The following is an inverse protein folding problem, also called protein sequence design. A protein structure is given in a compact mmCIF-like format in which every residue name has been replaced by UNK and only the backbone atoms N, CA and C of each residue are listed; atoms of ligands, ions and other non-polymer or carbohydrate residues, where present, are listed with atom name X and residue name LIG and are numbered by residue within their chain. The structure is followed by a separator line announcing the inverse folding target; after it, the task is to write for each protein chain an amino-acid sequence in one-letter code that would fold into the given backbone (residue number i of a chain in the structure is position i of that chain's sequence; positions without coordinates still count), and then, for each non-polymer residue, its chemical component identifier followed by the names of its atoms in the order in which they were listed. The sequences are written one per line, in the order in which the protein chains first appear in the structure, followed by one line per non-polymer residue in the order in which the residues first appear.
data_IF_167214613140
#
_entry.id   IF_167214613140
#
_cell.length_a   1.000
_cell.length_b   1.000
_cell.length_c   1.000
_cell.angle_alpha   90.00
_cell.angle_beta   90.00
_cell.angle_gamma   90.00
#
_symmetry.space_group_name_H-M   'P 1'
#
loop_
_entity.id
_entity.type
_entity.pdbx_description
1 polymer ?
#
# COMPACT_ATOMS: atom_id res chain seq x y z
N UNK A 1 -20.23 7.34 44.91
CA UNK A 1 -18.78 7.56 44.60
C UNK A 1 -18.71 8.74 43.21
N UNK A 2 -18.11 9.31 43.69
CA UNK A 2 -18.39 10.46 42.83
C UNK A 2 -16.70 9.84 41.87
N UNK A 3 -17.14 9.67 41.01
CA UNK A 3 -15.66 9.82 39.82
C UNK A 3 -15.38 10.94 39.49
N UNK A 4 -13.91 10.99 39.82
CA UNK A 4 -13.52 12.13 39.44
C UNK A 4 -12.78 12.16 37.76
N UNK A 5 -13.29 13.56 37.11
CA UNK A 5 -12.98 13.90 35.96
C UNK A 5 -11.56 13.11 35.74
N UNK A 6 -10.82 13.73 36.65
CA UNK A 6 -9.05 13.27 36.35
C UNK A 6 -8.95 12.28 36.15
N UNK A 7 -9.66 11.14 36.55
CA UNK A 7 -9.41 9.44 36.84
C UNK A 7 -10.11 8.93 35.28
N UNK A 8 -11.00 10.06 34.57
CA UNK A 8 -11.45 9.01 33.56
C UNK A 8 -10.28 9.63 32.60
N UNK A 9 -9.99 10.85 32.58
CA UNK A 9 -9.11 11.65 31.68
C UNK A 9 -7.84 10.02 31.86
N UNK A 10 -7.12 10.12 32.94
CA UNK A 10 -6.53 9.15 32.88
C UNK A 10 -6.40 7.64 32.65
N UNK A 11 -7.60 7.66 32.68
CA UNK A 11 -7.94 5.99 31.86
C UNK A 11 -8.49 5.95 30.30
N UNK A 12 -8.56 6.94 29.72
CA UNK A 12 -8.46 7.36 28.70
C UNK A 12 -7.16 7.76 28.18
N UNK A 13 -6.74 8.38 28.72
CA UNK A 13 -4.97 8.26 27.97
C UNK A 13 -3.76 6.92 28.27
N UNK A 14 -4.68 6.16 28.96
CA UNK A 14 -3.65 4.75 29.59
C UNK A 14 -4.06 4.18 28.10
N UNK A 15 -5.48 4.00 27.80
CA UNK A 15 -6.14 3.00 26.69
C UNK A 15 -5.52 3.33 25.50
N UNK A 16 -5.48 4.81 25.12
CA UNK A 16 -5.16 5.74 23.89
C UNK A 16 -3.52 4.84 23.39
N UNK A 17 -2.54 4.89 24.64
CA UNK A 17 -1.06 4.68 24.80
C UNK A 17 -0.90 3.71 24.82
N UNK A 18 -2.24 2.38 25.18
CA UNK A 18 -1.92 0.86 24.89
C UNK A 18 -1.89 0.76 23.67
N UNK A 19 -3.55 1.20 22.99
CA UNK A 19 -3.70 0.96 21.75
C UNK A 19 -2.95 1.50 20.43
N UNK A 20 -2.01 2.59 20.78
CA UNK A 20 -1.00 2.98 20.11
C UNK A 20 -0.29 2.26 20.04
N UNK A 21 0.61 1.96 21.10
CA UNK A 21 1.78 0.71 21.50
C UNK A 21 1.38 -0.96 20.67
N UNK A 22 0.60 -1.36 20.59
CA UNK A 22 0.22 -2.37 20.50
C UNK A 22 0.08 -2.58 18.76
N UNK A 23 -0.57 -0.93 18.26
CA UNK A 23 -0.37 -1.24 16.54
C UNK A 23 0.92 -0.78 16.04
N UNK A 24 1.87 -0.49 16.94
CA UNK A 24 3.14 -0.18 16.50
C UNK A 24 3.61 -1.74 16.81
N UNK A 25 3.75 -2.14 17.38
CA UNK A 25 4.38 -3.56 17.91
C UNK A 25 3.89 -4.81 16.91
N UNK A 26 2.59 -4.51 16.47
CA UNK A 26 1.82 -5.31 15.03
C UNK A 26 2.50 -4.62 14.13
N UNK A 27 2.92 -3.85 13.14
CA UNK A 27 3.40 -2.87 12.38
C UNK A 27 4.93 -3.65 12.09
N UNK A 28 5.47 -3.74 13.10
CA UNK A 28 6.54 -4.75 13.33
C UNK A 28 6.93 -5.39 13.17
N UNK A 29 6.17 -6.63 13.70
CA UNK A 29 5.77 -7.82 13.70
C UNK A 29 5.74 -8.56 12.41
N UNK A 30 4.60 -7.67 11.89
CA UNK A 30 4.14 -8.08 10.10
C UNK A 30 5.48 -7.85 9.07
N UNK A 31 6.39 -6.64 9.69
CA UNK A 31 7.69 -5.93 8.93
C UNK A 31 8.74 -7.48 9.00
N UNK A 32 8.79 -7.85 9.79
CA UNK A 32 9.78 -8.88 10.25
C UNK A 32 9.25 -10.25 9.52
N UNK A 33 8.44 -10.49 10.00
CA UNK A 33 7.55 -11.41 9.03
C UNK A 33 7.80 -11.60 7.73
N UNK A 34 7.90 -10.59 7.43
CA UNK A 34 7.94 -10.16 5.92
C UNK A 34 8.97 -10.32 5.37
N UNK A 35 10.36 -10.10 6.30
CA UNK A 35 11.70 -9.71 6.06
C UNK A 35 12.15 -11.22 5.70
N UNK A 36 11.93 -11.89 6.92
CA UNK A 36 12.16 -13.24 7.15
C UNK A 36 11.65 -14.41 5.75
N UNK A 37 10.20 -13.74 5.25
CA UNK A 37 9.67 -14.81 3.95
C UNK A 37 10.66 -14.03 2.71
N UNK A 38 11.27 -12.90 2.65
CA UNK A 38 11.97 -12.24 1.73
C UNK A 38 13.34 -13.21 1.62
N UNK A 39 13.55 -12.99 2.43
CA UNK A 39 14.95 -13.64 2.79
C UNK A 39 15.26 -15.16 1.92
N UNK A 40 13.91 -15.95 2.38
CA UNK A 40 13.63 -17.42 1.57
C UNK A 40 13.14 -17.56 0.25
N UNK A 41 13.23 -16.18 0.20
CA UNK A 41 12.79 -16.04 -1.58
C UNK A 41 11.26 -16.09 -1.74
N UNK A 42 10.15 -16.10 -0.70
CA UNK A 42 8.46 -16.48 -0.95
C UNK A 42 8.10 -15.20 -0.66
N UNK A 43 8.45 -14.22 -2.11
CA UNK A 43 7.67 -12.83 -2.77
C UNK A 43 6.58 -12.97 -1.82
N UNK A 44 5.62 -13.93 -2.85
CA UNK A 44 4.33 -13.63 -2.57
C UNK A 44 3.90 -14.03 -0.96
N UNK A 45 4.47 -14.39 -0.43
CA UNK A 45 3.72 -14.29 1.16
C UNK A 45 4.13 -12.90 1.59
N UNK A 46 5.73 -13.07 1.76
CA UNK A 46 6.44 -11.73 1.81
C UNK A 46 5.78 -10.06 1.71
N UNK A 47 4.62 -10.16 -0.30
CA UNK A 47 3.83 -8.87 -0.56
C UNK A 47 2.70 -8.66 0.61
N UNK A 48 2.29 -9.17 0.87
CA UNK A 48 1.10 -9.75 1.94
C UNK A 48 1.18 -8.97 3.50
N UNK A 49 2.72 -9.49 3.83
CA UNK A 49 3.19 -9.17 5.59
C UNK A 49 3.39 -7.65 5.26
N UNK A 50 4.05 -7.54 4.25
CA UNK A 50 4.52 -5.93 3.81
C UNK A 50 3.54 -5.26 3.84
N UNK A 51 1.91 -5.31 3.37
CA UNK A 51 0.83 -4.82 3.05
C UNK A 51 0.68 -4.30 4.01
N UNK A 52 0.28 -5.59 5.28
CA UNK A 52 -0.38 -5.25 6.66
C UNK A 52 0.83 -4.60 7.60
N UNK A 53 2.23 -4.61 7.38
CA UNK A 53 2.94 -3.66 8.14
C UNK A 53 2.78 -2.14 7.73
N UNK A 54 2.36 -1.87 6.06
CA UNK A 54 1.62 -0.54 5.93
C UNK A 54 0.23 -0.16 6.41
N UNK A 55 -0.74 -1.27 6.65
CA UNK A 55 -1.79 -0.84 6.99
C UNK A 55 -1.91 -0.73 8.91
N UNK A 56 -0.56 -1.13 9.49
CA UNK A 56 -0.16 -0.62 10.72
C UNK A 56 0.36 0.96 10.92
N UNK A 57 -0.33 1.66 10.20
CA UNK A 57 0.06 3.17 9.93
C UNK A 57 0.37 3.97 11.06
N UNK A 58 1.00 4.05 11.69
CA UNK A 58 1.34 5.27 13.22
C UNK A 58 1.61 6.71 12.57
N UNK A 59 1.74 7.63 12.78
CA UNK A 59 2.47 9.38 12.42
C UNK A 59 3.47 9.06 13.07
N UNK A 60 4.65 9.14 11.93
CA UNK A 60 5.90 9.03 12.45
C UNK A 60 6.68 7.69 12.65
N UNK A 61 6.13 6.55 12.90
CA UNK A 61 6.50 5.52 12.00
C UNK A 61 7.83 5.22 10.72
N UNK A 62 8.47 4.45 10.55
CA UNK A 62 8.85 4.36 9.75
C UNK A 62 8.86 3.10 8.88
N UNK A 63 8.14 2.21 9.59
CA UNK A 63 8.20 1.20 9.28
C UNK A 63 7.11 0.99 7.65
N UNK A 64 6.08 1.43 7.96
CA UNK A 64 4.86 1.31 6.83
C UNK A 64 6.19 1.70 5.41
N UNK A 65 7.19 2.90 5.57
CA UNK A 65 7.78 3.43 4.75
C UNK A 65 8.86 2.51 3.92
N UNK A 66 9.65 2.00 4.69
CA UNK A 66 10.45 0.63 4.55
C UNK A 66 9.71 -0.49 3.65
N UNK A 67 8.66 -0.99 4.61
CA UNK A 67 7.32 -2.02 3.69
C UNK A 67 7.17 -1.19 2.42
N UNK A 68 7.13 -0.28 1.88
CA UNK A 68 6.44 0.42 0.40
C UNK A 68 7.69 0.11 -0.23
N UNK A 69 8.61 0.12 0.21
CA UNK A 69 10.02 0.13 -0.04
C UNK A 69 10.67 -0.70 -1.04
N UNK A 70 10.00 -2.06 -0.31
CA UNK A 70 10.18 -3.68 0.02
C UNK A 70 9.27 -3.80 -1.65
N UNK A 71 7.84 -3.67 -1.18
CA UNK A 71 7.06 -3.86 -1.93
C UNK A 71 6.99 -3.23 -3.87
N UNK A 72 8.01 -1.99 -3.78
CA UNK A 72 8.19 -1.54 -4.77
C UNK A 72 9.49 -2.08 -5.47
N UNK A 73 10.71 -2.38 -4.73
CA UNK A 73 11.66 -3.50 -5.22
C UNK A 73 11.05 -4.80 -5.66
N UNK A 74 10.09 -5.73 -4.87
CA UNK A 74 9.23 -6.80 -5.51
C UNK A 74 8.59 -6.80 -6.71
N UNK A 75 7.92 -5.68 -7.01
CA UNK A 75 7.43 -4.75 -8.00
C UNK A 75 8.52 -5.25 -9.28
N UNK A 76 9.63 -4.47 -8.91
CA UNK A 76 10.64 -4.10 -9.86
C UNK A 76 11.29 -5.88 -10.24
N UNK A 77 11.90 -6.36 -9.34
CA UNK A 77 12.02 -7.91 -9.80
C UNK A 77 11.22 -8.51 -10.26
N UNK A 78 9.81 -8.56 -9.87
CA UNK A 78 8.80 -8.98 -11.28
C UNK A 78 8.65 -8.67 -12.31
N UNK A 79 8.76 -7.48 -12.67
CA UNK A 79 9.31 -6.82 -13.87
C UNK A 79 10.46 -7.11 -14.90
N UNK A 80 11.64 -7.14 -14.07
CA UNK A 80 13.05 -7.48 -14.66
C UNK A 80 12.46 -9.10 -15.14
N UNK A 81 11.70 -10.08 -14.58
CA UNK A 81 11.59 -11.48 -14.84
C UNK A 81 10.68 -11.91 -15.50
N UNK A 82 9.89 -10.91 -16.27
CA UNK A 82 8.63 -10.59 -17.46
C UNK A 82 7.64 -11.00 -16.57
N UNK A 83 7.61 -11.17 -15.22
CA UNK A 83 6.44 -11.51 -14.92
C UNK A 83 5.17 -10.30 -14.43
N UNK A 84 4.79 -9.60 -15.46
CA UNK A 84 3.53 -8.47 -15.91
C UNK A 84 2.97 -8.35 -14.82
N UNK A 85 2.01 -9.62 -14.98
CA UNK A 85 1.03 -9.58 -14.02
C UNK A 85 1.26 -9.79 -12.05
N UNK A 86 2.14 -10.53 -11.56
CA UNK A 86 2.88 -9.93 -10.22
C UNK A 86 3.71 -8.73 -9.94
N UNK A 87 4.17 -8.30 -10.97
CA UNK A 87 4.47 -6.85 -10.63
C UNK A 87 3.35 -6.45 -10.89
N UNK A 88 2.49 -6.01 -11.28
CA UNK A 88 1.18 -4.99 -11.62
C UNK A 88 0.00 -5.80 -9.92
N UNK A 89 0.05 -6.80 -9.75
CA UNK A 89 -0.52 -7.30 -8.58
C UNK A 89 0.31 -6.53 -7.36
N UNK A 90 1.42 -6.44 -7.02
CA UNK A 90 2.34 -5.98 -5.98
C UNK A 90 1.70 -4.56 -6.07
N UNK A 91 1.97 -3.88 -7.04
CA UNK A 91 1.73 -2.69 -7.11
C UNK A 91 0.71 -1.95 -6.72
N UNK A 92 -0.32 -2.87 -6.82
CA UNK A 92 -2.23 -2.74 -6.72
C UNK A 92 -2.09 -2.91 -5.15
N UNK A 93 -1.26 -3.85 -4.47
CA UNK A 93 -1.35 -3.85 -3.03
C UNK A 93 -1.01 -2.86 -2.35
N UNK A 94 0.51 -2.30 -2.68
CA UNK A 94 1.07 -1.05 -2.38
C UNK A 94 0.37 0.32 -2.20
N UNK A 95 -0.60 0.41 -3.91
CA UNK A 95 -1.40 1.33 -3.82
C UNK A 95 -2.47 1.13 -2.75
N UNK A 96 -3.38 -0.17 -2.38
CA UNK A 96 -4.47 0.02 -1.84
C UNK A 96 -3.76 0.40 -0.60
N UNK A 97 -2.96 -0.52 0.08
CA UNK A 97 -2.32 -0.09 1.48
C UNK A 97 -2.42 1.26 1.90
N UNK A 98 -2.14 1.77 1.02
CA UNK A 98 -2.01 3.60 1.53
C UNK A 98 -3.18 3.95 1.32
N UNK A 99 -3.76 3.22 0.54
CA UNK A 99 -5.96 3.79 0.25
C UNK A 99 -6.69 3.41 1.66
N UNK A 100 -6.15 2.52 2.48
CA UNK A 100 -6.80 1.63 3.47
C UNK A 100 -6.53 2.27 4.61
N UNK A 101 -5.28 2.99 4.83
CA UNK A 101 -4.92 3.97 5.93
C UNK A 101 -5.36 5.56 5.50
N UNK A 102 -5.99 5.72 5.07
CA UNK A 102 -6.31 7.16 4.77
C UNK A 102 -7.13 7.52 6.09
N UNK A 103 -6.75 8.82 6.14
CA UNK A 103 -8.17 9.87 6.83
C UNK A 103 -8.17 11.03 6.83
N UNK A 104 -7.90 12.26 7.80
CA UNK A 104 -7.53 13.15 7.31
C UNK A 104 -6.84 13.99 6.03
N UNK A 105 -5.63 13.06 5.92
CA UNK A 105 -4.87 12.72 4.94
C UNK A 105 -4.47 11.22 4.62
N UNK A 106 -3.84 11.32 3.09
CA UNK A 106 -3.32 9.98 2.53
C UNK A 106 -1.87 10.12 2.75
N UNK A 107 -1.52 8.91 3.55
CA UNK A 107 -0.46 8.48 3.89
C UNK A 107 0.40 7.71 2.27
N UNK A 108 1.58 7.82 2.27
CA UNK A 108 2.49 6.93 0.86
C UNK A 108 2.11 8.00 -0.14
N UNK A 109 2.01 8.77 -0.35
CA UNK A 109 0.97 9.40 -1.99
C UNK A 109 2.02 9.68 -2.97
N UNK A 110 3.11 10.09 -2.78
CA UNK A 110 4.39 8.82 -3.32
C UNK A 110 4.39 7.55 -4.13
N UNK A 111 4.01 6.68 -3.24
CA UNK A 111 3.98 5.42 -3.90
C UNK A 111 2.53 5.49 -4.43
N UNK A 112 1.76 5.88 -4.20
CA UNK A 112 0.35 5.74 -4.95
C UNK A 112 0.78 6.23 -6.70
N UNK A 113 1.26 7.29 -5.99
CA UNK A 113 1.43 7.86 -7.71
C UNK A 113 2.36 7.13 -8.54
N UNK A 114 3.63 6.38 -8.08
CA UNK A 114 4.38 6.01 -8.55
C UNK A 114 3.73 4.40 -9.38
N UNK A 115 2.68 4.01 -8.55
CA UNK A 115 2.28 2.69 -8.84
C UNK A 115 0.85 2.69 -9.97
N UNK A 116 0.39 3.94 -9.77
CA UNK A 116 -0.68 4.16 -10.64
C UNK A 116 -0.20 4.83 -12.24
N UNK A 117 1.02 4.92 -11.91
CA UNK A 117 1.51 5.60 -13.25
C UNK A 117 2.07 3.90 -14.05
N UNK A 118 2.82 3.09 -12.99
CA UNK A 118 2.57 1.97 -13.53
C UNK A 118 1.84 0.89 -13.92
N UNK A 119 0.90 0.94 -13.55
CA UNK A 119 -0.09 0.02 -13.48
C UNK A 119 -0.91 1.11 -14.78
N UNK A 120 -0.64 2.30 -14.87
CA UNK A 120 -2.01 3.00 -16.42
C UNK A 120 -0.69 2.59 -17.82
N UNK A 121 0.70 2.35 -17.30
CA UNK A 121 1.37 1.95 -18.52
C UNK A 121 1.57 0.68 -18.51
N UNK A 122 0.94 0.24 -18.07
CA UNK A 122 0.89 -1.49 -18.56
C UNK A 122 -0.40 -1.69 -18.74
N UNK A 123 -1.33 -1.16 -18.52
CA UNK A 123 -2.73 -1.42 -18.86
C UNK A 123 -2.88 -0.90 -20.03
N UNK A 124 -1.84 0.39 -20.83
CA UNK A 124 -1.90 0.66 -22.32
C UNK A 124 -1.56 -0.18 -22.94
N UNK A 125 -0.22 -0.83 -22.09
CA UNK A 125 0.50 -2.07 -23.65
C UNK A 125 -0.58 -3.26 -23.94
N UNK A 126 -1.61 -3.31 -23.05
CA UNK A 126 -2.54 -4.78 -23.58
C UNK A 126 -3.18 -3.82 -24.48
N UNK A 127 -3.20 -4.58 -25.92
CA UNK A 127 -4.35 -4.61 -26.63
C UNK A 127 -5.50 -4.13 -26.41
N UNK A 128 -6.58 -3.06 -26.72
CA UNK A 128 -7.70 -3.01 -26.53
C UNK A 128 -8.65 -4.30 -26.94
N UNK A 129 -9.27 -5.12 -25.87
CA UNK A 129 -10.41 -5.81 -26.02
C UNK A 129 -11.49 -5.31 -26.30
N UNK A 130 -11.91 -3.74 -26.83
CA UNK A 130 -13.04 -3.21 -27.22
C UNK A 130 -12.88 -2.80 -28.08
N UNK A 131 -14.29 -2.78 -28.92
CA UNK A 131 -14.38 -2.35 -30.36
C UNK A 131 -14.44 -0.27 -30.14
N UNK A 132 -13.38 0.41 -29.74
CA UNK A 132 -13.16 1.29 -29.63
C UNK A 132 -12.09 1.72 -30.73
N UNK A 133 -12.56 3.13 -31.12
CA UNK A 133 -11.44 3.18 -32.30
C UNK A 133 -9.92 3.80 -31.64
N UNK A 134 -9.30 3.07 -32.32
CA UNK A 134 -7.71 2.87 -32.00
C UNK A 134 -7.19 4.04 -31.68
N UNK A 135 -7.29 4.17 -30.27
CA UNK A 135 -6.02 5.46 -29.39
C UNK A 135 -5.19 4.95 -29.42
N UNK A 136 -4.20 5.97 -29.53
CA UNK A 136 -2.53 5.98 -29.38
C UNK A 136 -1.86 5.33 -27.54
N UNK A 137 -1.16 5.13 -27.72
CA UNK A 137 -0.65 4.12 -26.21
C UNK A 137 -0.74 5.31 -25.15
N UNK A 138 0.08 6.58 -25.60
CA UNK A 138 -0.22 7.55 -24.50
C UNK A 138 -1.19 8.38 -24.40
N UNK A 139 -2.31 8.62 -25.32
CA UNK A 139 -3.70 8.95 -24.98
C UNK A 139 -4.65 7.23 -23.82
N UNK A 140 -4.09 6.30 -24.23
CA UNK A 140 -4.46 5.19 -23.93
C UNK A 140 -4.05 5.32 -22.05
N UNK A 141 -2.80 5.22 -21.67
CA UNK A 141 -2.30 5.64 -20.44
C UNK A 141 -2.44 6.99 -19.88
N UNK A 142 -2.89 8.00 -20.75
CA UNK A 142 -3.70 8.70 -19.33
C UNK A 142 -5.00 8.79 -19.25
N UNK A 143 -5.54 8.08 -20.00
CA UNK A 143 -7.22 7.50 -19.76
C UNK A 143 -6.73 6.72 -18.57
N UNK A 144 -5.85 5.51 -18.44
CA UNK A 144 -5.77 4.86 -17.45
C UNK A 144 -5.34 5.85 -16.42
N UNK A 145 -4.38 6.66 -16.30
CA UNK A 145 -4.13 7.54 -15.40
C UNK A 145 -5.12 7.82 -14.38
N UNK A 146 -5.85 9.10 -15.68
CA UNK A 146 -7.07 9.96 -15.08
C UNK A 146 -7.71 9.33 -14.02
N UNK A 147 -7.94 7.69 -14.72
CA UNK A 147 -9.40 7.40 -13.78
C UNK A 147 -8.70 6.49 -12.75
N UNK A 148 -7.47 6.08 -12.05
CA UNK A 148 -6.79 5.44 -11.07
C UNK A 148 -6.44 7.08 -10.18
N UNK A 149 -6.32 8.06 -10.40
CA UNK A 149 -6.39 9.21 -9.68
C UNK A 149 -7.67 9.62 -9.39
N UNK A 150 -8.59 9.55 -10.12
CA UNK A 150 -10.29 10.09 -9.94
C UNK A 150 -10.73 8.96 -8.76
N UNK A 151 -10.04 7.38 -9.13
CA UNK A 151 -11.02 6.67 -8.25
C UNK A 151 -10.09 6.49 -6.80
N UNK A 152 -10.58 6.95 -6.22
CA UNK A 152 -10.04 6.77 -4.51
C UNK A 152 -10.42 5.34 -3.88
N UNK A 153 -10.98 4.59 -4.89
CA UNK A 153 -10.72 2.75 -4.41
C UNK A 153 -9.30 2.28 -3.71
N UNK A 154 -9.48 1.61 -2.92
CA UNK A 154 -8.30 0.70 -2.22
C UNK A 154 -7.91 -0.74 -3.36
N UNK A 155 -8.87 -0.73 -4.41
CA UNK A 155 -8.65 -2.38 -4.68
C UNK A 155 -8.66 -2.07 -6.43
N UNK A 156 -8.54 -1.34 -6.82
CA UNK A 156 -9.39 -0.76 -8.51
C UNK A 156 -7.79 -0.80 -9.74
#
# INVERSE_FOLDING_TARGET
MRINILNILAGLAILTLLTFLKVHLNGNEEFSIAEELFSKNNYAKATTHYERAIQWHIPGSSTPTLAAEKLWHISLFYESKNQTNEALKTCRLLRGAFYSTRSFFTPGKKWINLCNEKVAHWMASKPDLINEAPLSFESRKNKFLNNLQADRSPYT
#
